data_IF_234732948463
#
_entry.id   IF_234732948463
#
_cell.length_a   1.000
_cell.length_b   1.000
_cell.length_c   1.000
_cell.angle_alpha   90.00
_cell.angle_beta   90.00
_cell.angle_gamma   90.00
#
_symmetry.space_group_name_H-M   'P 1'
#
loop_
_entity.id
_entity.type
_entity.pdbx_description
1 polymer ?
#
# COMPACT_ATOMS: atom_id res chain seq x y z
N UNK A 1 35.94 3.55 -44.00
CA UNK A 1 34.43 3.80 -43.23
C UNK A 1 34.34 2.85 -42.45
N UNK A 2 34.53 2.14 -41.48
CA UNK A 2 34.29 1.03 -40.45
C UNK A 2 34.21 1.18 -39.08
N UNK A 3 34.57 2.23 -38.51
CA UNK A 3 35.03 3.02 -37.47
C UNK A 3 33.62 3.79 -36.76
N UNK A 4 32.62 4.28 -37.22
CA UNK A 4 31.25 4.56 -37.07
C UNK A 4 29.85 3.55 -36.20
N UNK A 5 30.10 2.61 -36.54
CA UNK A 5 29.23 1.26 -36.26
C UNK A 5 28.58 1.01 -34.91
N UNK A 6 29.74 1.24 -34.17
CA UNK A 6 30.19 0.40 -33.16
C UNK A 6 29.88 1.06 -31.81
N UNK A 7 29.79 2.51 -32.05
CA UNK A 7 29.01 3.51 -31.05
C UNK A 7 27.72 3.44 -30.84
N UNK A 8 26.97 2.97 -32.06
CA UNK A 8 25.73 2.77 -31.66
C UNK A 8 24.87 1.62 -30.90
N UNK A 9 26.20 0.67 -30.79
CA UNK A 9 25.54 -0.62 -30.05
C UNK A 9 25.75 -0.29 -28.51
N UNK A 10 26.27 0.34 -28.09
CA UNK A 10 26.69 0.67 -26.78
C UNK A 10 25.44 1.23 -26.08
N UNK A 11 24.46 1.76 -26.73
CA UNK A 11 23.68 3.09 -25.92
C UNK A 11 22.38 2.04 -25.62
N UNK A 12 22.11 0.54 -26.15
CA UNK A 12 20.62 0.23 -26.18
C UNK A 12 20.96 -0.81 -24.76
N UNK A 13 21.58 -1.00 -24.03
CA UNK A 13 21.45 -1.79 -22.67
C UNK A 13 21.76 -1.36 -21.03
N UNK A 14 20.82 -0.24 -21.31
CA UNK A 14 20.59 0.13 -19.99
C UNK A 14 19.74 0.97 -19.84
N UNK A 15 18.67 -0.21 -20.31
CA UNK A 15 17.12 0.06 -20.16
C UNK A 15 17.18 -1.39 -19.12
N UNK A 16 17.31 -1.96 -18.55
CA UNK A 16 16.70 -2.79 -17.58
C UNK A 16 16.88 -2.30 -16.37
N UNK A 17 15.21 -1.64 -16.71
CA UNK A 17 14.59 -0.82 -15.31
C UNK A 17 14.88 -1.72 -14.13
N UNK A 18 14.80 -1.02 -13.06
CA UNK A 18 14.04 -1.46 -11.61
C UNK A 18 12.97 -1.38 -11.68
N UNK A 19 12.23 -2.73 -12.47
CA UNK A 19 10.86 -2.92 -12.01
C UNK A 19 10.77 -2.90 -10.74
N UNK A 20 10.66 -2.02 -9.96
CA UNK A 20 10.06 -2.58 -8.53
C UNK A 20 8.49 -3.04 -8.54
N UNK A 21 8.52 -3.81 -8.27
CA UNK A 21 7.25 -4.77 -8.29
C UNK A 21 5.84 -3.95 -7.67
N UNK A 22 5.42 -3.39 -8.67
CA UNK A 22 4.33 -2.43 -7.58
C UNK A 22 3.82 -3.21 -7.23
N UNK A 23 3.14 -3.21 -5.37
CA UNK A 23 2.65 -3.77 -5.07
C UNK A 23 0.75 -3.51 -4.97
N UNK A 24 0.29 -4.78 -4.93
CA UNK A 24 -1.17 -4.20 -5.33
C UNK A 24 -1.63 -3.86 -3.79
N UNK A 25 -2.99 -3.07 -4.10
CA UNK A 25 -3.39 -2.01 -3.26
C UNK A 25 -4.28 -3.54 -2.24
N UNK A 26 -3.76 -3.04 -0.94
CA UNK A 26 -4.22 -3.85 -0.37
C UNK A 26 -4.03 -3.40 1.20
N UNK A 27 -4.06 -4.42 2.03
CA UNK A 27 -3.91 -4.55 3.31
C UNK A 27 -2.66 -5.79 3.68
N UNK A 28 -1.24 -5.51 4.17
CA UNK A 28 -0.31 -6.33 4.43
C UNK A 28 0.55 -6.77 5.63
N UNK A 29 1.00 -7.63 6.12
CA UNK A 29 1.34 -7.73 6.86
C UNK A 29 2.96 -6.86 7.60
N UNK A 30 2.82 -6.64 8.41
CA UNK A 30 4.30 -5.61 8.58
C UNK A 30 5.99 -6.46 9.38
N UNK A 31 6.68 -6.39 8.63
CA UNK A 31 8.20 -7.18 9.55
C UNK A 31 8.73 -6.10 10.31
N UNK A 32 8.55 -6.23 11.52
CA UNK A 32 9.19 -5.54 12.88
C UNK A 32 10.63 -5.82 12.95
N UNK A 33 10.66 -6.85 12.14
CA UNK A 33 12.13 -8.03 12.38
C UNK A 33 13.06 -7.32 11.84
N UNK A 34 12.71 -7.29 10.75
CA UNK A 34 13.57 -6.60 9.51
C UNK A 34 14.05 -4.84 9.60
N UNK A 35 14.57 -5.30 10.45
CA UNK A 35 15.55 -3.23 10.62
C UNK A 35 16.54 -2.98 9.19
N UNK A 36 15.69 -2.68 8.19
CA UNK A 36 16.62 -1.36 7.26
C UNK A 36 17.08 -2.03 6.48
N UNK A 37 17.32 -3.60 6.15
CA UNK A 37 18.16 -3.96 5.27
C UNK A 37 17.29 -5.36 4.50
N UNK A 38 16.34 -5.05 3.31
CA UNK A 38 16.34 -6.29 2.22
C UNK A 38 17.58 -6.14 1.42
N UNK A 39 17.72 -7.25 1.24
CA UNK A 39 18.93 -7.59 -0.59
C UNK A 39 17.74 -7.62 -0.80
N UNK A 40 18.47 -6.93 -2.46
CA UNK A 40 17.12 -6.83 -3.30
C UNK A 40 17.42 -8.60 -3.97
N UNK A 41 15.97 -8.86 -3.54
CA UNK A 41 16.06 -9.85 -4.95
C UNK A 41 15.71 -11.22 -5.09
N UNK A 42 15.65 -10.99 -3.44
CA UNK A 42 15.00 -13.05 -3.16
C UNK A 42 13.98 -13.03 -2.04
N UNK A 43 13.24 -11.91 -1.74
CA UNK A 43 12.62 -11.87 -0.64
C UNK A 43 11.05 -12.02 -0.69
N UNK A 44 10.21 -12.30 -0.20
CA UNK A 44 9.06 -12.20 -0.15
C UNK A 44 8.52 -11.09 0.59
N UNK A 45 9.09 -10.37 0.43
CA UNK A 45 8.82 -8.76 1.29
C UNK A 45 9.54 -7.44 0.43
N UNK A 46 8.87 -6.55 0.87
CA UNK A 46 9.00 -5.27 0.26
C UNK A 46 8.98 -4.07 1.12
N UNK A 47 9.49 -3.04 0.39
CA UNK A 47 9.54 -1.98 1.46
C UNK A 47 8.50 -0.71 0.66
N UNK A 48 7.98 -0.40 1.78
CA UNK A 48 6.65 0.72 1.67
C UNK A 48 6.95 2.02 2.69
N UNK A 49 7.16 3.18 1.71
CA UNK A 49 7.25 4.47 1.98
C UNK A 49 6.00 5.18 1.83
N UNK A 50 6.04 5.65 3.69
CA UNK A 50 5.14 6.49 4.03
C UNK A 50 4.09 7.39 2.86
N UNK A 51 3.29 7.48 2.89
CA UNK A 51 2.59 8.79 1.81
C UNK A 51 2.49 10.08 2.83
N UNK A 52 3.35 11.38 2.60
CA UNK A 52 3.30 12.36 3.58
C UNK A 52 1.95 13.19 3.79
N UNK A 53 0.84 12.97 3.21
CA UNK A 53 -0.45 13.47 3.02
C UNK A 53 -1.12 12.46 4.26
N UNK A 54 -0.76 11.80 4.53
CA UNK A 54 -1.50 10.70 5.61
C UNK A 54 -0.75 10.92 6.94
N UNK A 55 0.63 11.74 6.95
CA UNK A 55 1.52 11.48 8.37
C UNK A 55 1.83 12.59 8.54
N UNK A 56 1.90 13.39 9.60
CA UNK A 56 1.91 14.78 10.32
C UNK A 56 3.30 14.73 11.16
N UNK A 57 4.25 15.32 10.39
CA UNK A 57 5.15 15.81 10.44
C UNK A 57 6.04 15.93 9.52
N UNK A 58 7.12 16.06 10.05
CA UNK A 58 8.77 15.47 8.76
C UNK A 58 8.40 14.17 8.08
N UNK A 59 8.64 13.95 7.23
CA UNK A 59 8.18 13.20 6.46
C UNK A 59 9.77 11.85 6.75
N UNK A 60 10.70 12.68 7.06
CA UNK A 60 12.20 11.81 7.13
C UNK A 60 12.09 11.04 8.52
N UNK A 61 11.27 11.84 9.35
CA UNK A 61 10.97 10.42 10.87
C UNK A 61 10.28 9.54 10.63
N UNK A 62 9.32 9.20 9.37
CA UNK A 62 8.96 7.66 9.65
C UNK A 62 10.03 6.84 8.50
N UNK A 63 10.43 6.38 8.88
CA UNK A 63 11.23 5.05 9.10
C UNK A 63 10.03 4.06 7.61
N UNK A 64 10.57 3.71 6.24
CA UNK A 64 10.09 3.14 5.45
C UNK A 64 10.26 1.76 6.34
N UNK A 65 8.43 1.16 6.16
CA UNK A 65 7.94 -0.22 6.08
C UNK A 65 8.38 -1.66 5.88
N UNK A 66 9.13 -2.63 6.72
CA UNK A 66 8.87 -3.69 5.69
C UNK A 66 7.29 -4.69 5.65
N UNK A 67 6.89 -4.81 4.49
CA UNK A 67 5.97 -5.77 4.35
C UNK A 67 6.27 -7.19 4.06
N UNK A 68 5.72 -8.70 4.18
CA UNK A 68 5.67 -9.28 3.62
C UNK A 68 4.38 -9.35 2.43
N UNK A 69 5.21 -9.85 1.03
CA UNK A 69 3.88 -9.95 -0.08
C UNK A 69 3.70 -10.75 -0.43
N UNK A 70 3.78 -12.04 0.33
CA UNK A 70 2.81 -13.42 0.31
C UNK A 70 1.86 -13.53 1.50
N UNK A 71 1.97 -12.51 2.25
CA UNK A 71 1.21 -12.45 3.40
C UNK A 71 -0.03 -10.73 3.49
N UNK A 72 -0.84 -11.02 2.58
CA UNK A 72 -1.60 -9.73 2.12
C UNK A 72 -3.12 -10.16 1.83
N UNK A 73 -3.82 -9.27 2.24
CA UNK A 73 -5.33 -9.13 1.49
C UNK A 73 -5.41 -7.88 0.32
N UNK A 74 -5.20 -8.04 -1.06
CA UNK A 74 -5.62 -7.59 -1.89
C UNK A 74 -6.65 -6.82 -1.60
N UNK A 75 -7.47 -5.37 -1.78
CA UNK A 75 -8.41 -4.91 -1.90
C UNK A 75 -9.50 -5.70 -3.56
N UNK A 76 -10.36 -5.77 -3.25
CA UNK A 76 -11.39 -6.35 -4.04
C UNK A 76 -13.00 -5.24 -3.39
N UNK A 77 -13.15 -4.29 -4.24
CA UNK A 77 -14.01 -3.41 -4.03
C UNK A 77 -15.36 -3.67 -4.62
N UNK A 78 -16.68 -3.74 -3.96
CA UNK A 78 -17.48 -3.86 -3.89
C UNK A 78 -18.65 -2.58 -4.39
N UNK A 79 -17.92 -1.74 -3.92
CA UNK A 79 -18.73 -0.33 -4.36
C UNK A 79 -17.40 0.60 -4.51
N UNK A 80 -17.56 2.36 -5.01
CA UNK A 80 -16.95 2.97 -5.25
C UNK A 80 -16.38 3.72 -3.56
N UNK A 81 -15.53 4.02 -3.59
CA UNK A 81 -15.24 4.27 -1.91
C UNK A 81 -16.11 5.71 -2.07
N UNK A 82 -16.51 6.10 -0.33
CA UNK A 82 -16.84 6.93 -0.48
C UNK A 82 -16.28 7.75 0.87
N UNK A 83 -16.06 9.33 0.47
CA UNK A 83 -15.28 10.13 1.32
C UNK A 83 -16.70 10.65 2.62
N UNK A 84 -16.30 10.29 3.68
CA UNK A 84 -17.14 11.50 4.94
C UNK A 84 -16.46 11.80 5.38
N UNK A 85 -17.03 13.71 5.33
CA UNK A 85 -16.81 14.38 6.34
C UNK A 85 -17.02 14.25 7.73
N UNK A 86 -15.88 14.71 8.45
CA UNK A 86 -16.33 14.85 10.24
C UNK A 86 -16.10 16.18 10.43
N UNK A 87 -16.83 16.38 11.29
CA UNK A 87 -16.98 18.21 11.85
C UNK A 87 -15.31 18.38 12.10
N UNK A 88 -14.88 19.54 11.34
CA UNK A 88 -13.87 20.11 11.43
C UNK A 88 -13.37 19.58 9.86
N UNK A 89 -11.72 19.72 9.82
CA UNK A 89 -10.77 19.38 8.50
C UNK A 89 -10.52 18.08 8.24
N UNK A 90 -11.11 17.18 8.93
CA UNK A 90 -10.58 15.80 9.08
C UNK A 90 -11.90 14.60 8.15
N UNK A 91 -11.66 14.07 7.90
CA UNK A 91 -12.34 13.14 7.12
C UNK A 91 -12.03 11.70 7.00
N UNK A 92 -12.83 10.54 6.52
CA UNK A 92 -12.41 9.78 6.27
C UNK A 92 -12.58 8.94 5.21
N UNK A 93 -12.08 7.75 4.32
CA UNK A 93 -12.57 7.49 3.18
C UNK A 93 -13.17 5.71 3.72
N UNK A 94 -14.32 5.72 3.16
CA UNK A 94 -14.89 4.02 3.34
C UNK A 94 -15.33 3.47 2.06
N UNK A 95 -14.40 2.32 2.45
CA UNK A 95 -13.68 1.52 1.65
C UNK A 95 -15.10 0.00 1.38
N UNK A 96 -15.86 -0.31 0.72
CA UNK A 96 -16.56 -1.15 0.86
C UNK A 96 -15.79 -2.86 -0.07
N UNK A 97 -15.38 -3.65 0.88
CA UNK A 97 -14.54 -4.93 0.27
C UNK A 97 -15.84 -5.74 -0.09
N UNK A 98 -15.93 -6.80 -1.11
CA UNK A 98 -16.61 -7.73 -1.81
C UNK A 98 -16.61 -8.90 -0.34
N UNK A 99 -17.71 -9.32 -0.62
CA UNK A 99 -17.53 -10.50 0.61
C UNK A 99 -16.46 -11.80 0.67
N UNK A 100 -16.07 -12.00 -0.24
CA UNK A 100 -14.72 -13.01 -0.04
C UNK A 100 -13.68 -11.90 0.37
N UNK A 101 -13.07 -10.87 -0.24
CA UNK A 101 -12.20 -9.95 0.29
C UNK A 101 -12.35 -9.77 1.91
N UNK A 102 -13.68 -9.71 2.37
CA UNK A 102 -13.90 -9.12 3.99
C UNK A 102 -13.39 -10.60 4.43
N UNK A 103 -13.99 -11.75 3.83
CA UNK A 103 -13.68 -13.11 4.67
C UNK A 103 -12.53 -13.26 4.91
N UNK A 104 -11.42 -12.68 3.44
CA UNK A 104 -10.31 -13.08 3.62
C UNK A 104 -9.45 -12.19 4.50
N UNK A 105 -9.66 -10.86 5.12
CA UNK A 105 -9.38 -10.07 5.36
C UNK A 105 -9.81 -10.17 7.42
N UNK A 106 -11.15 -11.16 7.33
CA UNK A 106 -11.33 -11.56 8.85
C UNK A 106 -10.12 -12.73 9.39
N UNK A 107 -9.97 -13.75 8.39
CA UNK A 107 -9.09 -14.75 8.45
C UNK A 107 -7.65 -14.47 8.30
N UNK A 108 -7.48 -13.19 7.95
CA UNK A 108 -5.79 -12.82 7.71
C UNK A 108 -5.40 -12.05 9.42
N UNK A 109 -6.55 -11.30 9.14
CA UNK A 109 -6.52 -10.80 11.24
C UNK A 109 -6.24 -11.77 12.15
N UNK A 110 -7.36 -12.41 12.13
CA UNK A 110 -7.44 -13.55 12.93
C UNK A 110 -6.28 -14.37 12.99
N UNK A 111 -5.36 -14.53 12.26
CA UNK A 111 -4.22 -15.20 12.11
C UNK A 111 -2.85 -14.48 13.00
N UNK A 112 -2.97 -12.82 12.07
CA UNK A 112 -2.04 -12.27 12.81
C UNK A 112 -2.63 -11.14 14.01
N UNK A 113 -2.70 -11.46 14.59
CA UNK A 113 -3.47 -11.14 15.67
C UNK A 113 -1.93 -10.29 16.92
N UNK A 114 -2.42 -9.52 17.70
CA UNK A 114 -1.29 -8.49 17.73
C UNK A 114 -0.01 -7.80 17.06
N UNK A 115 -0.05 -8.82 15.69
CA UNK A 115 0.50 -7.68 14.83
C UNK A 115 0.45 -6.37 14.38
N UNK A 116 1.10 -6.06 13.99
CA UNK A 116 1.17 -4.43 12.57
C UNK A 116 0.65 -5.19 11.22
N UNK A 117 -0.58 -3.98 10.62
CA UNK A 117 -0.52 -4.05 9.84
C UNK A 117 -0.59 -2.82 8.85
N UNK A 118 -0.98 -2.94 7.42
CA UNK A 118 -0.40 -1.57 6.80
C UNK A 118 -1.40 -1.65 5.16
N UNK A 119 -2.03 -0.70 5.73
CA UNK A 119 -3.00 -0.29 4.37
C UNK A 119 -1.83 0.39 3.22
N UNK A 120 -2.32 -0.46 2.29
CA UNK A 120 -0.93 0.01 1.01
C UNK A 120 -1.93 0.24 0.03
N UNK A 121 -1.16 1.65 -0.56
CA UNK A 121 -2.29 2.17 -2.20
C UNK A 121 -1.30 2.73 -2.82
N UNK A 122 -1.37 2.28 -4.41
CA UNK A 122 -0.33 2.89 -5.34
C UNK A 122 0.92 2.86 -4.71
N UNK A 123 1.35 1.93 -3.85
CA UNK A 123 3.11 1.59 -3.57
C UNK A 123 3.38 2.28 -2.16
N UNK A 124 2.22 2.87 -1.66
CA UNK A 124 2.67 4.10 -0.44
C UNK A 124 1.57 3.51 0.62
N UNK A 125 2.43 3.57 2.00
CA UNK A 125 1.66 3.20 3.05
C UNK A 125 0.70 4.75 3.51
N UNK A 126 -0.69 3.98 3.21
CA UNK A 126 -1.50 5.15 3.56
C UNK A 126 -1.74 5.11 5.70
N UNK A 127 -1.87 3.98 6.39
CA UNK A 127 -2.31 4.20 7.75
C UNK A 127 -1.79 2.45 7.55
N UNK A 128 -1.46 2.37 9.43
CA UNK A 128 -1.06 1.86 9.84
C UNK A 128 -1.62 1.31 11.33
N UNK A 129 -2.26 -0.36 11.27
CA UNK A 129 -2.81 -0.59 12.42
C UNK A 129 -2.38 -1.89 13.37
N UNK A 130 -2.68 -1.78 14.61
CA UNK A 130 -2.25 -3.11 15.39
C UNK A 130 -3.52 -3.43 15.61
N UNK A 131 -3.38 -4.97 15.28
CA UNK A 131 -5.00 -5.60 15.09
C UNK A 131 -5.02 -6.46 16.42
N UNK A 132 -5.63 -5.84 17.10
CA UNK A 132 -6.32 -6.76 18.71
C UNK A 132 -7.09 -7.65 18.42
N UNK A 133 -8.24 -7.27 17.30
CA UNK A 133 -9.12 -8.17 16.68
C UNK A 133 -9.43 -8.91 15.78
N UNK A 134 -10.03 -9.84 14.81
CA UNK A 134 -10.51 -9.36 13.83
C UNK A 134 -11.31 -9.20 13.52
N UNK A 135 -10.87 -8.46 11.70
CA UNK A 135 -12.17 -7.76 11.33
C UNK A 135 -13.08 -8.21 10.77
N UNK A 136 -13.99 -8.64 11.43
CA UNK A 136 -15.39 -8.92 10.72
C UNK A 136 -16.39 -8.13 9.74
N UNK A 137 -15.47 -6.86 9.31
CA UNK A 137 -16.94 -6.22 8.88
C UNK A 137 -16.30 -6.55 7.42
N UNK A 138 -17.11 -5.93 6.61
CA UNK A 138 -15.98 -5.64 4.85
C UNK A 138 -16.54 -4.06 4.93
N UNK A 139 -16.90 -3.20 5.77
CA UNK A 139 -16.43 -2.09 5.97
C UNK A 139 -14.76 -1.63 6.18
N UNK A 140 -14.07 -1.26 5.48
CA UNK A 140 -12.56 -0.59 6.24
C UNK A 140 -12.68 1.18 6.10
N UNK A 141 -12.46 1.71 7.31
CA UNK A 141 -12.55 3.16 7.58
C UNK A 141 -11.10 3.59 7.29
N UNK A 142 -10.53 4.29 6.58
CA UNK A 142 -9.48 4.50 6.48
C UNK A 142 -9.67 6.30 7.15
N UNK A 143 -9.34 6.50 8.25
CA UNK A 143 -9.22 7.69 8.95
C UNK A 143 -7.98 8.53 8.78
N UNK A 144 -8.50 10.15 9.40
CA UNK A 144 -7.48 10.89 9.61
C UNK A 144 -6.64 11.55 8.34
N UNK A 145 -7.81 11.38 6.97
CA UNK A 145 -7.32 12.35 5.79
C UNK A 145 -7.80 13.61 5.90
N UNK A 146 -6.99 14.65 5.54
CA UNK A 146 -7.35 16.17 4.74
C UNK A 146 -8.32 15.53 3.65
N UNK A 147 -9.18 16.84 3.37
CA UNK A 147 -9.72 16.64 1.95
C UNK A 147 -9.43 16.81 0.66
N UNK A 148 -8.26 16.72 0.91
CA UNK A 148 -7.17 16.53 -0.74
C UNK A 148 -6.47 15.29 -0.42
N UNK A 149 -6.59 14.46 0.91
CA UNK A 149 -5.75 13.53 0.84
C UNK A 149 -7.13 12.24 0.93
N UNK A 150 -7.96 12.38 1.16
CA UNK A 150 -8.91 11.63 0.82
C UNK A 150 -9.12 11.67 -0.76
N UNK A 151 -9.33 12.96 -1.05
CA UNK A 151 -9.73 12.58 -2.05
C UNK A 151 -8.95 11.91 -3.60
N UNK A 152 -7.81 12.70 -2.89
CA UNK A 152 -6.46 11.60 -3.34
C UNK A 152 -6.55 9.87 -3.30
N UNK A 153 -6.51 9.51 -1.98
CA UNK A 153 -7.01 8.24 -2.03
C UNK A 153 -8.32 7.21 -2.70
N UNK A 154 -9.80 8.48 -2.53
CA UNK A 154 -10.90 8.18 -3.38
C UNK A 154 -10.50 7.73 -5.01
N UNK A 155 -9.46 8.73 -5.59
CA UNK A 155 -9.21 8.62 -6.94
C UNK A 155 -8.23 7.23 -7.11
N UNK A 156 -7.11 7.23 -6.32
CA UNK A 156 -6.74 6.06 -6.62
C UNK A 156 -6.77 4.44 -6.57
N UNK A 157 -8.04 4.73 -5.11
CA UNK A 157 -8.98 3.07 -5.25
C UNK A 157 -10.16 2.91 -6.32
N UNK A 158 -10.31 3.89 -7.18
CA UNK A 158 -11.32 3.95 -8.20
C UNK A 158 -10.51 3.42 -9.31
N UNK A 159 -9.60 3.93 -9.67
CA UNK A 159 -8.73 3.76 -10.24
C UNK A 159 -8.35 2.38 -10.55
N UNK A 160 -8.02 1.39 -9.67
CA UNK A 160 -7.94 0.34 -9.16
C UNK A 160 -9.18 -0.72 -9.65
N UNK A 161 -10.18 -0.29 -9.53
CA UNK A 161 -11.37 -0.79 -10.00
C UNK A 161 -11.77 -1.53 -11.40
N UNK A 162 -10.71 -0.46 -12.47
CA UNK A 162 -11.05 -0.61 -13.92
C UNK A 162 -12.64 -1.25 -13.82
N UNK A 163 -13.71 -0.52 -13.53
CA UNK A 163 -14.90 -0.17 -14.24
C UNK A 163 -15.19 0.77 -15.51
#
# INVERSE_FOLDING_TARGET
>A
MKRVIYVFALLIICETCFSQNKLQDGVYLVDRSAANSIAPGKTNKAIVKFNPFFFEGDPDTYKPLVVFTDDFVPFKLAAAPVIQHQNGSEGQVLVHLTDSAAQKLGEFTAKNRMSEVVVVIDNQAIAVYKVFDPVSSALIKITRCTGSACSLISRQLKNSLKI
#
